data_IF_434419283202
#
_entry.id   IF_434419283202
#
_cell.length_a   1.000
_cell.length_b   1.000
_cell.length_c   1.000
_cell.angle_alpha   90.00
_cell.angle_beta   90.00
_cell.angle_gamma   90.00
#
_symmetry.space_group_name_H-M   'P 1'
#
loop_
_entity.id
_entity.type
_entity.pdbx_description
1 polymer ?
#
# COMPACT_ATOMS: atom_id res chain seq x y z
N UNK A 1 28.25 -13.32 20.08
CA UNK A 1 27.75 -14.20 19.12
C UNK A 1 27.53 -13.75 17.51
N UNK A 2 28.47 -13.83 16.70
CA UNK A 2 28.33 -13.65 14.74
C UNK A 2 27.34 -14.16 14.87
N UNK A 3 26.46 -13.10 14.00
CA UNK A 3 25.49 -13.61 13.44
C UNK A 3 25.56 -14.90 11.96
N UNK A 4 24.84 -15.85 11.69
CA UNK A 4 25.52 -16.48 10.48
C UNK A 4 25.95 -16.17 9.34
N UNK A 5 25.98 -14.60 9.07
CA UNK A 5 26.80 -13.51 7.79
C UNK A 5 28.39 -13.35 8.36
N UNK A 6 28.57 -13.32 9.49
CA UNK A 6 29.85 -13.53 9.82
C UNK A 6 31.10 -14.36 9.61
N UNK A 7 30.33 -15.65 9.48
CA UNK A 7 30.75 -16.69 8.71
C UNK A 7 31.15 -17.10 7.91
N UNK A 8 30.32 -16.23 6.74
CA UNK A 8 30.74 -15.87 5.11
C UNK A 8 31.71 -15.17 5.03
N UNK A 9 32.05 -14.33 5.65
CA UNK A 9 33.12 -13.26 5.59
C UNK A 9 34.85 -14.32 5.92
N UNK A 10 34.45 -14.73 7.49
CA UNK A 10 35.56 -16.07 7.42
C UNK A 10 35.59 -17.02 6.57
N UNK A 11 34.81 -17.41 5.80
CA UNK A 11 34.86 -18.84 5.44
C UNK A 11 35.46 -18.23 3.26
N UNK A 12 35.34 -17.16 3.18
CA UNK A 12 35.65 -16.25 1.80
C UNK A 12 37.14 -16.12 1.90
N UNK A 13 37.80 -15.85 3.52
CA UNK A 13 39.18 -15.59 3.91
C UNK A 13 39.49 -16.61 3.88
N UNK A 14 39.00 -17.78 4.46
CA UNK A 14 39.51 -19.13 3.97
C UNK A 14 39.51 -19.96 2.83
N UNK A 15 38.77 -19.27 2.35
CA UNK A 15 38.42 -19.89 0.64
C UNK A 15 39.56 -19.42 -0.35
N UNK A 16 39.96 -18.06 -0.17
CA UNK A 16 40.91 -17.55 -0.83
C UNK A 16 42.34 -18.02 -0.24
N UNK A 17 42.59 -18.44 0.81
CA UNK A 17 43.99 -18.91 1.39
C UNK A 17 43.47 -20.22 0.64
N UNK A 18 42.80 -21.36 0.36
CA UNK A 18 42.95 -22.37 -0.49
C UNK A 18 43.14 -22.34 -2.16
N UNK A 19 42.60 -21.17 -2.35
CA UNK A 19 42.64 -21.31 -3.92
C UNK A 19 44.59 -20.85 -4.43
N UNK A 20 45.44 -20.12 -3.51
CA UNK A 20 46.92 -19.91 -3.13
C UNK A 20 47.91 -21.46 -3.38
N UNK A 21 46.74 -22.46 -2.33
CA UNK A 21 47.34 -23.60 -2.52
C UNK A 21 47.57 -24.57 -3.68
N UNK A 22 46.50 -24.30 -4.83
CA UNK A 22 46.13 -25.07 -6.16
C UNK A 22 47.02 -24.84 -7.34
N UNK A 23 47.90 -23.04 -7.25
CA UNK A 23 48.39 -22.88 -8.01
C UNK A 23 50.02 -23.54 -7.79
N UNK A 24 50.95 -23.50 -8.55
CA UNK A 24 52.63 -23.89 -8.02
C UNK A 24 53.28 -22.93 -8.25
N UNK A 25 52.71 -21.72 -7.28
CA UNK A 25 53.51 -20.10 -7.33
C UNK A 25 53.92 -19.88 -6.58
N UNK A 26 55.45 -19.44 -6.49
CA UNK A 26 56.96 -19.17 -5.91
C UNK A 26 56.46 -18.44 -4.64
N UNK A 27 55.93 -18.63 -3.30
CA UNK A 27 55.46 -17.97 -2.30
C UNK A 27 56.49 -17.42 -2.11
N UNK A 28 57.98 -17.17 -2.40
CA UNK A 28 59.10 -16.36 -1.50
C UNK A 28 58.93 -15.10 -2.65
N UNK A 29 58.38 -14.80 -3.72
CA UNK A 29 58.33 -13.94 -4.76
C UNK A 29 57.38 -12.77 -3.86
N UNK A 30 56.25 -13.49 -3.34
CA UNK A 30 55.34 -12.19 -3.09
C UNK A 30 55.69 -11.44 -1.64
N UNK A 31 55.45 -10.53 -1.68
CA UNK A 31 55.12 -8.88 -1.28
C UNK A 31 53.85 -8.88 -0.58
N UNK A 32 53.56 -10.30 0.28
CA UNK A 32 52.30 -10.40 0.93
C UNK A 32 51.92 -8.83 2.01
N UNK A 33 52.43 -7.87 2.37
CA UNK A 33 52.07 -6.80 2.54
C UNK A 33 51.05 -5.84 1.20
N UNK A 34 52.08 -5.89 0.08
CA UNK A 34 51.02 -5.51 -1.68
C UNK A 34 49.98 -6.54 -1.50
N UNK A 35 50.22 -7.95 -1.57
CA UNK A 35 49.17 -8.90 -1.51
C UNK A 35 47.76 -8.68 -0.95
N UNK A 36 48.13 -8.33 0.42
CA UNK A 36 46.93 -7.70 1.53
C UNK A 36 46.46 -6.93 0.99
N UNK A 37 47.14 -5.63 0.33
CA UNK A 37 46.60 -4.45 0.40
C UNK A 37 45.56 -4.33 -0.98
N UNK A 38 45.97 -5.11 -1.78
CA UNK A 38 44.90 -5.37 -3.34
C UNK A 38 43.75 -6.01 -2.69
N UNK A 39 44.22 -6.79 -1.91
CA UNK A 39 42.52 -7.68 -1.52
C UNK A 39 41.88 -6.99 -0.62
N UNK A 40 42.54 -6.58 -0.13
CA UNK A 40 41.91 -4.89 1.20
C UNK A 40 40.76 -4.27 0.15
N UNK A 41 41.74 -3.90 -1.08
CA UNK A 41 40.98 -2.61 -2.13
C UNK A 41 40.00 -3.61 -2.82
N UNK A 42 39.76 -4.60 -3.50
CA UNK A 42 39.16 -5.71 -3.80
C UNK A 42 37.54 -5.97 -2.87
N UNK A 43 38.12 -6.46 -1.72
CA UNK A 43 36.62 -6.49 -1.12
C UNK A 43 36.00 -4.72 -0.51
N UNK A 44 36.71 -3.63 -0.27
CA UNK A 44 36.06 -2.38 -0.40
C UNK A 44 34.81 -2.29 -1.33
N UNK A 45 34.90 -2.71 -2.46
CA UNK A 45 33.89 -2.70 -3.55
C UNK A 45 32.77 -3.76 -3.50
N UNK A 46 32.51 -4.85 -2.51
CA UNK A 46 31.84 -5.67 -2.46
C UNK A 46 30.78 -5.47 -2.40
N UNK A 47 30.50 -4.46 -1.43
CA UNK A 47 29.12 -3.69 -1.30
C UNK A 47 28.26 -2.79 -2.63
N UNK A 48 29.26 -2.28 -3.13
CA UNK A 48 28.69 -1.90 -4.65
C UNK A 48 28.36 -2.66 -5.78
N UNK A 49 28.52 -4.13 -5.56
CA UNK A 49 28.06 -5.36 -6.42
C UNK A 49 27.10 -6.10 -5.97
N UNK A 50 26.22 -5.37 -4.49
CA UNK A 50 24.72 -6.76 -4.17
C UNK A 50 23.86 -5.28 -3.59
N UNK A 51 22.67 -6.01 -4.12
CA UNK A 51 21.44 -4.57 -4.68
C UNK A 51 21.39 -4.61 -2.42
N UNK A 52 20.68 -3.04 -2.84
CA UNK A 52 20.18 -2.62 -1.37
C UNK A 52 19.63 -3.41 -0.38
N UNK A 53 18.68 -4.36 -0.89
CA UNK A 53 17.61 -5.31 -0.15
C UNK A 53 18.90 -6.50 0.41
N UNK A 54 20.08 -6.78 -0.20
CA UNK A 54 21.09 -7.80 0.54
C UNK A 54 21.88 -6.74 1.01
N UNK A 55 22.06 -5.49 0.40
CA UNK A 55 23.46 -4.63 1.92
C UNK A 55 22.45 -4.83 3.70
N UNK A 56 21.03 -4.43 3.34
CA UNK A 56 20.08 -4.06 4.12
C UNK A 56 19.93 -5.70 5.19
N UNK A 57 20.21 -6.58 4.76
CA UNK A 57 19.96 -8.10 5.12
C UNK A 57 21.72 -8.02 6.19
N UNK A 58 22.78 -8.03 5.55
CA UNK A 58 23.70 -8.28 5.21
C UNK A 58 24.54 -7.11 6.63
N UNK A 59 24.32 -6.18 6.83
CA UNK A 59 24.78 -4.99 7.48
C UNK A 59 24.24 -4.47 8.48
N UNK A 60 22.64 -4.84 8.33
CA UNK A 60 21.70 -4.22 9.23
C UNK A 60 21.21 -2.77 9.26
N UNK A 61 20.89 -2.63 10.22
CA UNK A 61 20.62 -1.31 10.54
C UNK A 61 22.06 -0.33 11.25
N UNK A 62 22.57 0.36 10.66
CA UNK A 62 23.28 1.85 11.67
C UNK A 62 23.07 2.04 12.30
N UNK A 63 23.51 2.19 13.42
CA UNK A 63 23.07 3.30 14.48
C UNK A 63 23.05 5.07 14.22
N UNK A 64 24.04 5.00 13.47
CA UNK A 64 23.65 6.95 12.92
C UNK A 64 23.28 6.93 11.48
N UNK A 65 22.35 6.11 10.91
CA UNK A 65 21.99 6.54 9.11
C UNK A 65 20.99 4.91 9.08
N UNK A 66 19.97 4.54 10.01
CA UNK A 66 19.07 3.37 9.85
C UNK A 66 18.81 3.00 8.42
N UNK A 67 18.39 3.98 8.07
CA UNK A 67 17.90 4.33 6.58
C UNK A 67 18.73 4.00 5.53
N UNK A 68 20.16 4.51 5.49
CA UNK A 68 21.23 4.40 4.32
C UNK A 68 22.25 3.22 4.63
N UNK A 69 21.94 2.25 4.37
CA UNK A 69 22.80 1.34 4.27
C UNK A 69 24.33 1.22 3.24
N UNK A 70 23.56 2.19 2.04
CA UNK A 70 24.45 2.28 0.95
C UNK A 70 25.55 3.61 1.71
N UNK A 71 25.78 3.96 2.89
CA UNK A 71 26.52 4.55 3.12
C UNK A 71 28.01 4.44 3.40
N UNK A 72 28.33 3.17 4.14
CA UNK A 72 28.86 2.42 4.10
C UNK A 72 29.79 1.56 2.65
N UNK A 73 28.70 1.84 1.98
CA UNK A 73 29.67 1.02 0.29
C UNK A 73 30.03 2.01 -0.34
N UNK A 74 29.84 3.22 -0.07
CA UNK A 74 30.50 4.67 -0.19
C UNK A 74 31.48 4.75 0.01
N UNK A 75 31.53 5.20 1.34
CA UNK A 75 32.76 5.20 2.44
C UNK A 75 33.97 3.92 2.53
N UNK A 76 33.68 2.47 2.48
CA UNK A 76 34.38 1.84 2.02
C UNK A 76 35.35 1.88 0.31
N UNK A 77 34.59 2.54 -0.09
CA UNK A 77 35.58 2.29 -1.82
C UNK A 77 36.06 3.74 -1.42
N UNK A 78 35.35 4.81 -0.96
CA UNK A 78 36.83 5.74 -0.37
C UNK A 78 37.68 5.39 0.04
N UNK A 79 37.73 4.67 0.89
CA UNK A 79 38.78 3.92 1.38
C UNK A 79 39.67 3.65 0.67
N UNK A 80 39.34 2.15 0.11
CA UNK A 80 39.93 1.74 -1.23
C UNK A 80 40.90 2.93 -2.16
N UNK A 81 40.26 3.53 -2.42
CA UNK A 81 41.43 4.94 -3.31
C UNK A 81 42.25 5.52 -1.85
N UNK A 82 41.75 5.78 -0.92
CA UNK A 82 42.78 5.91 -0.01
C UNK A 82 43.92 5.35 0.24
N UNK A 83 43.84 3.75 0.13
CA UNK A 83 45.20 2.42 -0.31
C UNK A 83 45.43 2.92 -1.36
N UNK A 84 45.15 2.90 -2.17
CA UNK A 84 45.42 3.19 -3.43
C UNK A 84 46.72 4.41 -3.76
N UNK A 85 46.06 5.63 -3.30
CA UNK A 85 46.95 6.48 -2.88
C UNK A 85 48.25 6.21 -2.19
N UNK A 86 48.22 5.72 -1.03
CA UNK A 86 49.21 5.08 0.29
C UNK A 86 50.43 4.24 -0.47
N UNK A 87 49.61 3.40 -1.01
CA UNK A 87 50.63 2.13 -1.95
C UNK A 87 50.90 2.68 -3.10
N UNK A 88 50.57 3.44 -3.98
CA UNK A 88 51.07 3.89 -5.14
C UNK A 88 52.32 5.17 -5.18
N UNK A 89 52.00 5.71 -3.79
CA UNK A 89 52.93 6.87 -3.80
C UNK A 89 52.37 7.74 -4.88
N UNK A 90 51.33 8.08 -5.12
CA UNK A 90 50.54 8.92 -6.69
C UNK A 90 48.71 9.74 -5.78
N UNK A 91 49.19 10.52 -4.98
CA UNK A 91 48.31 10.85 -4.30
C UNK A 91 47.18 11.92 -5.44
N UNK A 92 47.55 12.69 -6.00
CA UNK A 92 47.43 13.63 -7.24
C UNK A 92 46.29 12.62 -7.95
N UNK A 93 46.84 11.12 -8.59
CA UNK A 93 46.17 10.34 -9.50
C UNK A 93 45.15 9.95 -8.98
N UNK A 94 45.47 9.18 -7.37
CA UNK A 94 44.90 8.22 -6.97
C UNK A 94 43.86 9.42 -6.46
N UNK A 95 43.83 10.51 -5.55
CA UNK A 95 42.44 11.26 -5.20
C UNK A 95 41.53 11.42 -6.20
N UNK A 96 42.02 11.96 -7.48
CA UNK A 96 41.39 12.59 -9.00
C UNK A 96 40.67 11.82 -9.26
N UNK A 97 41.05 10.36 -9.62
CA UNK A 97 40.30 8.97 -10.27
C UNK A 97 39.57 8.74 -8.92
N UNK A 98 39.38 8.91 -7.44
CA UNK A 98 38.87 7.95 -6.51
C UNK A 98 37.78 9.17 -6.17
N UNK A 99 37.77 10.33 -6.32
CA UNK A 99 36.53 11.72 -6.29
C UNK A 99 35.74 10.98 -7.54
N UNK A 100 36.26 11.05 -8.70
CA UNK A 100 35.72 10.91 -9.95
C UNK A 100 34.51 9.75 -9.77
N UNK A 101 35.58 8.66 -9.34
CA UNK A 101 34.65 7.22 -9.33
C UNK A 101 33.81 6.56 -7.98
N UNK A 102 34.21 7.68 -6.98
CA UNK A 102 33.32 7.58 -6.00
C UNK A 102 31.81 8.19 -6.31
N UNK A 103 31.66 8.97 -6.80
CA UNK A 103 30.77 10.12 -6.83
C UNK A 103 29.83 9.38 -8.37
N UNK A 104 30.64 8.28 -9.18
CA UNK A 104 29.81 7.82 -10.09
C UNK A 104 29.06 6.85 -9.45
N UNK A 105 29.92 5.77 -8.30
CA UNK A 105 29.04 4.85 -7.54
C UNK A 105 27.95 5.61 -6.54
N UNK A 106 28.50 6.60 -6.11
CA UNK A 106 27.07 7.19 -5.61
C UNK A 106 26.03 7.81 -6.12
N UNK A 107 26.17 8.17 -7.00
CA UNK A 107 25.72 8.78 -8.05
C UNK A 107 24.04 7.56 -8.10
N UNK A 108 24.72 6.56 -8.63
CA UNK A 108 24.11 4.91 -9.01
C UNK A 108 23.20 4.59 -7.62
N UNK A 109 24.19 4.64 -6.52
CA UNK A 109 22.94 4.42 -5.30
C UNK A 109 21.80 5.71 -5.20
N UNK A 110 22.16 6.69 -5.59
CA UNK A 110 21.20 8.06 -5.13
C UNK A 110 20.26 7.65 -6.18
N UNK A 111 20.34 6.94 -7.98
CA UNK A 111 19.43 6.95 -8.91
C UNK A 111 18.23 5.89 -8.37
N UNK A 112 18.87 4.63 -8.05
CA UNK A 112 18.06 3.54 -7.19
C UNK A 112 17.05 3.79 -6.36
N UNK A 113 17.62 4.78 -5.70
CA UNK A 113 16.95 5.44 -4.33
C UNK A 113 15.54 6.11 -5.10
N UNK A 114 16.07 7.15 -5.52
CA UNK A 114 14.87 7.55 -6.62
C UNK A 114 13.90 7.50 -7.03
N UNK A 115 14.51 5.97 -7.92
CA UNK A 115 13.46 5.31 -8.46
C UNK A 115 12.31 4.68 -7.88
N UNK A 116 13.04 4.24 -6.38
CA UNK A 116 12.01 3.60 -5.86
C UNK A 116 10.86 4.37 -5.00
N UNK A 117 11.49 5.33 -4.71
CA UNK A 117 10.47 6.65 -4.08
C UNK A 117 9.83 7.38 -4.87
N UNK A 118 10.24 7.58 -6.32
CA UNK A 118 9.55 8.32 -6.94
C UNK A 118 8.30 7.48 -7.57
N UNK A 119 8.39 5.58 -7.46
CA UNK A 119 7.50 4.50 -7.91
C UNK A 119 6.56 4.19 -6.30
N UNK A 120 6.93 4.86 -4.94
CA UNK A 120 6.17 4.98 -4.40
C UNK A 120 5.27 6.11 -4.45
N UNK A 121 6.16 7.31 -4.73
CA UNK A 121 4.72 8.74 -4.92
C UNK A 121 4.17 8.33 -6.27
N UNK A 122 4.35 7.47 -6.92
CA UNK A 122 3.66 7.15 -8.06
C UNK A 122 2.69 6.61 -7.73
N UNK A 123 2.52 5.57 -7.07
CA UNK A 123 1.50 4.55 -6.26
C UNK A 123 0.32 5.22 -5.45
N UNK A 124 1.30 6.01 -4.51
CA UNK A 124 0.06 6.84 -3.46
C UNK A 124 -0.57 7.71 -4.55
N UNK A 125 0.05 8.54 -5.72
CA UNK A 125 -0.79 9.47 -6.46
C UNK A 125 -1.54 8.84 -7.33
N UNK A 126 -1.25 7.63 -7.71
CA UNK A 126 -1.96 6.73 -8.72
C UNK A 126 -3.38 6.47 -8.29
N UNK A 127 -3.71 6.33 -7.21
CA UNK A 127 -5.07 5.97 -6.44
C UNK A 127 -5.89 7.14 -6.77
N UNK A 128 -7.43 6.82 -7.03
CA UNK A 128 -7.71 5.63 -6.70
C UNK A 128 -7.15 3.98 -7.90
N UNK A 129 -6.85 4.15 -8.34
CA UNK A 129 -6.22 2.79 -9.80
C UNK A 129 -5.50 1.73 -8.24
N UNK A 130 -5.92 0.86 -7.92
CA UNK A 130 -5.02 -0.39 -7.27
C UNK A 130 -3.95 -0.86 -8.24
N UNK A 131 -4.29 -0.95 -8.86
CA UNK A 131 -3.17 -1.72 -9.90
C UNK A 131 -2.78 -0.24 -11.27
N UNK A 132 -2.25 0.32 -11.32
CA UNK A 132 -1.90 1.79 -12.36
C UNK A 132 -0.62 1.19 -13.61
N UNK A 133 -0.83 -0.11 -13.35
CA UNK A 133 0.46 -0.42 -14.16
C UNK A 133 1.76 -0.11 -14.07
N UNK A 134 2.34 0.61 -12.62
CA UNK A 134 3.29 1.11 -12.72
C UNK A 134 4.52 0.48 -12.47
N UNK A 135 4.18 -1.18 -12.21
CA UNK A 135 5.42 -2.33 -11.74
C UNK A 135 6.12 -2.45 -13.21
N UNK A 136 5.79 -3.00 -14.57
CA UNK A 136 6.69 -2.98 -15.76
C UNK A 136 7.41 -1.92 -16.03
N UNK A 137 7.19 -0.83 -15.62
CA UNK A 137 7.57 0.98 -15.63
C UNK A 137 9.07 0.59 -14.65
N UNK A 138 8.40 0.42 -13.54
CA UNK A 138 9.71 0.50 -12.26
C UNK A 138 10.98 -0.51 -12.25
N UNK A 139 10.23 -2.24 -12.59
CA UNK A 139 11.34 -3.15 -12.22
C UNK A 139 12.17 -3.16 -13.32
N UNK A 140 12.33 -3.00 -14.53
CA UNK A 140 13.13 -2.69 -15.46
C UNK A 140 14.11 -1.61 -15.38
N UNK A 141 12.75 -0.69 -14.87
CA UNK A 141 14.58 0.70 -14.47
C UNK A 141 14.86 0.51 -13.43
N UNK A 142 14.94 -0.22 -12.63
CA UNK A 142 15.06 -0.55 -11.20
C UNK A 142 16.93 -1.46 -11.47
N UNK A 143 16.51 -2.05 -12.18
CA UNK A 143 17.49 -2.87 -12.87
C UNK A 143 18.37 -2.33 -13.68
N UNK A 144 17.89 -1.39 -14.34
CA UNK A 144 19.00 -1.11 -15.32
C UNK A 144 20.22 0.33 -14.34
N UNK A 145 19.33 1.29 -13.55
CA UNK A 145 20.10 2.24 -12.68
C UNK A 145 21.29 0.90 -12.10
N UNK A 146 20.68 -0.45 -11.37
CA UNK A 146 21.22 -1.08 -10.49
C UNK A 146 22.66 -1.32 -11.60
N UNK A 147 22.05 -1.86 -12.56
CA UNK A 147 23.47 -2.45 -13.68
C UNK A 147 24.50 -1.10 -14.16
N UNK A 148 23.97 -0.21 -14.08
CA UNK A 148 25.05 0.90 -14.35
C UNK A 148 25.58 1.24 -12.85
N UNK A 149 25.23 1.47 -11.48
CA UNK A 149 26.10 1.31 -10.77
C UNK A 149 26.79 0.40 -10.41
N UNK A 150 26.44 -1.10 -10.96
CA UNK A 150 27.63 -2.25 -10.81
C UNK A 150 28.91 -2.13 -12.23
N UNK A 151 28.49 -1.32 -12.69
CA UNK A 151 29.60 -1.49 -14.04
C UNK A 151 30.08 -0.14 -13.48
N UNK A 152 29.96 0.97 -12.86
CA UNK A 152 30.80 2.21 -12.47
C UNK A 152 31.75 1.61 -11.28
N UNK A 153 31.07 0.67 -10.55
CA UNK A 153 32.49 0.26 -9.32
C UNK A 153 32.90 -0.98 -9.84
N UNK A 154 33.04 -2.01 -10.84
CA UNK A 154 33.54 -2.24 -11.85
C UNK A 154 34.57 -1.17 -12.78
N UNK A 155 34.49 -0.72 -13.12
CA UNK A 155 35.11 0.63 -14.01
C UNK A 155 36.27 1.48 -12.95
N UNK A 156 35.69 1.62 -11.69
CA UNK A 156 36.50 2.20 -10.82
C UNK A 156 37.63 1.20 -10.09
N UNK A 157 37.27 -0.01 -9.88
CA UNK A 157 38.22 -0.96 -9.74
C UNK A 157 38.97 -1.06 -10.64
N UNK A 158 38.59 -1.48 -12.11
CA UNK A 158 40.26 -0.73 -12.85
C UNK A 158 41.02 -0.06 -13.30
N UNK A 159 40.30 1.23 -12.48
CA UNK A 159 41.02 2.33 -12.84
C UNK A 159 41.87 2.22 -11.71
N UNK A 160 41.87 1.53 -10.61
CA UNK A 160 42.82 1.64 -9.46
C UNK A 160 44.07 0.38 -9.04
N UNK A 161 43.25 -0.77 -10.10
CA UNK A 161 44.47 -1.53 -10.75
C UNK A 161 45.08 -0.74 -11.64
N UNK A 162 44.83 0.06 -12.57
CA UNK A 162 45.62 0.90 -13.32
C UNK A 162 46.93 1.69 -12.81
N UNK A 163 46.13 2.49 -11.48
CA UNK A 163 47.48 3.20 -10.56
C UNK A 163 47.86 2.54 -10.15
N UNK A 164 48.15 1.55 -9.22
CA UNK A 164 48.80 0.43 -8.92
C UNK A 164 49.75 -0.01 -9.54
N UNK A 165 49.66 -0.37 -11.24
CA UNK A 165 50.30 -0.52 -11.92
C UNK A 165 50.95 0.93 -12.77
N UNK A 166 50.94 1.62 -12.26
CA UNK A 166 51.81 2.99 -12.81
C UNK A 166 50.80 3.29 -13.87
N UNK A 167 49.81 3.43 -14.08
CA UNK A 167 49.40 3.72 -15.11
C UNK A 167 48.31 5.48 -14.26
N UNK A 168 48.49 6.52 -15.09
CA UNK A 168 48.01 7.68 -14.73
C UNK A 168 46.45 8.09 -15.56
N UNK A 169 46.99 8.04 -16.65
CA UNK A 169 45.82 8.70 -17.67
C UNK A 169 44.66 7.76 -17.76
N UNK A 170 45.33 6.40 -18.07
CA UNK A 170 44.38 5.55 -18.63
C UNK A 170 43.17 5.31 -17.16
N UNK A 171 43.88 5.31 -15.71
CA UNK A 171 43.09 5.20 -14.54
C UNK A 171 41.79 6.44 -14.25
N UNK A 172 42.58 7.91 -15.03
CA UNK A 172 41.48 8.93 -15.22
C UNK A 172 40.47 8.36 -16.40
N UNK A 173 40.68 7.98 -17.56
CA UNK A 173 40.00 7.35 -18.09
C UNK A 173 38.34 6.89 -17.63
N UNK A 174 39.03 5.50 -17.21
CA UNK A 174 38.19 4.50 -16.27
C UNK A 174 37.21 5.36 -15.33
N UNK A 175 38.10 6.04 -14.16
CA UNK A 175 37.39 7.10 -13.62
C UNK A 175 36.26 8.06 -14.19
N UNK A 176 36.40 8.79 -15.20
CA UNK A 176 35.37 9.61 -16.05
C UNK A 176 34.54 8.27 -16.47
N UNK A 177 34.44 7.30 -17.01
CA UNK A 177 33.84 6.20 -17.58
C UNK A 177 33.20 6.08 -16.46
N UNK A 178 33.27 6.08 -15.34
CA UNK A 178 32.66 5.37 -14.20
C UNK A 178 31.52 6.47 -13.47
N UNK A 179 31.92 8.08 -13.76
CA UNK A 179 31.14 8.75 -13.39
C UNK A 179 30.44 8.79 -14.57
N UNK A 180 30.54 8.88 -16.00
CA UNK A 180 29.18 8.62 -16.81
C UNK A 180 28.10 7.89 -16.53
N UNK A 181 28.89 6.69 -16.24
CA UNK A 181 27.52 5.38 -16.03
C UNK A 181 26.81 6.07 -14.45
N UNK A 182 27.32 6.35 -13.59
CA UNK A 182 26.94 7.15 -12.75
C UNK A 182 25.68 8.10 -12.88
N UNK A 183 26.65 8.95 -13.77
CA UNK A 183 25.83 9.83 -14.07
C UNK A 183 24.28 9.82 -15.28
N UNK A 184 24.76 8.62 -15.81
CA UNK A 184 23.64 8.07 -16.89
C UNK A 184 22.23 7.40 -15.90
N UNK A 185 22.93 6.56 -14.77
CA UNK A 185 21.73 6.11 -13.95
C UNK A 185 20.97 7.42 -13.34
N UNK A 186 21.23 8.12 -13.15
CA UNK A 186 20.91 9.52 -12.32
C UNK A 186 19.87 10.57 -13.35
N UNK A 187 20.18 10.45 -14.69
CA UNK A 187 19.44 10.94 -15.99
C UNK A 187 18.12 9.74 -16.05
N UNK A 188 18.78 8.03 -16.44
CA UNK A 188 17.26 7.59 -16.01
C UNK A 188 16.27 7.58 -15.07
N UNK A 189 17.04 7.65 -14.14
CA UNK A 189 16.17 7.99 -12.65
C UNK A 189 15.09 8.86 -13.01
N UNK A 190 15.51 10.06 -13.32
CA UNK A 190 15.03 11.48 -13.59
C UNK A 190 13.83 11.05 -14.68
N UNK A 191 14.07 10.81 -16.06
CA UNK A 191 13.50 10.10 -17.02
C UNK A 191 12.15 8.90 -16.71
N UNK A 192 12.43 8.17 -15.82
CA UNK A 192 11.58 7.08 -14.76
C UNK A 192 10.97 7.88 -14.01
N UNK A 193 11.39 8.70 -13.34
CA UNK A 193 10.54 9.38 -12.24
C UNK A 193 9.33 10.22 -13.13
N UNK A 194 9.79 11.03 -14.15
CA UNK A 194 8.62 11.61 -15.20
C UNK A 194 7.61 10.85 -15.80
N UNK A 195 8.27 9.51 -16.34
CA UNK A 195 7.34 9.04 -17.08
C UNK A 195 6.63 8.03 -15.60
N UNK A 196 6.87 7.47 -14.50
CA UNK A 196 5.85 7.57 -13.68
C UNK A 196 4.64 8.74 -13.03
N UNK A 197 5.25 9.29 -12.62
CA UNK A 197 4.41 10.74 -12.86
C UNK A 197 3.11 10.94 -13.56
N UNK A 198 3.29 10.58 -15.02
CA UNK A 198 2.17 11.14 -16.63
C UNK A 198 1.64 9.79 -16.12
N UNK A 199 2.14 8.45 -15.98
CA UNK A 199 1.21 7.46 -15.92
C UNK A 199 0.53 7.78 -14.44
N UNK A 200 1.08 7.88 -13.97
CA UNK A 200 0.06 8.25 -12.39
C UNK A 200 -1.29 8.89 -12.45
N UNK A 201 -0.95 10.04 -13.35
CA UNK A 201 -1.84 11.02 -13.34
C UNK A 201 -3.01 10.80 -14.71
N UNK A 202 -2.75 9.55 -15.31
CA UNK A 202 -2.91 9.14 -16.57
C UNK A 202 -4.16 7.89 -15.52
N UNK A 203 -3.23 7.40 -14.74
CA UNK A 203 -4.03 6.19 -13.62
C UNK A 203 -4.95 6.89 -12.85
N UNK A 204 -5.39 8.48 -12.28
CA UNK A 204 -6.56 9.15 -12.05
C UNK A 204 -7.48 8.87 -13.04
N UNK A 205 -7.72 9.49 -14.16
CA UNK A 205 -8.33 9.58 -15.17
C UNK A 205 -9.27 8.63 -15.38
N UNK A 206 -7.94 7.38 -15.64
CA UNK A 206 -9.03 6.11 -16.01
C UNK A 206 -9.56 5.31 -14.75
N UNK A 207 -9.40 5.93 -13.64
CA UNK A 207 -10.05 5.13 -12.54
C UNK A 207 -11.46 5.45 -12.67
N UNK A 208 -12.07 6.23 -12.89
CA UNK A 208 -13.25 6.47 -13.10
C UNK A 208 -13.83 6.25 -14.14
N UNK A 209 -13.21 6.38 -15.14
CA UNK A 209 -13.57 5.58 -16.50
C UNK A 209 -13.61 4.23 -16.57
N UNK A 210 -12.58 3.51 -16.02
CA UNK A 210 -12.84 2.13 -15.82
C UNK A 210 -14.36 1.63 -14.97
N UNK A 211 -14.46 2.87 -14.28
CA UNK A 211 -16.07 1.91 -13.16
C UNK A 211 -17.07 2.45 -13.83
N UNK A 212 -17.04 3.69 -14.83
CA UNK A 212 -17.99 4.23 -15.89
C UNK A 212 -18.09 3.12 -16.85
N UNK A 213 -17.16 2.22 -17.27
CA UNK A 213 -17.17 1.52 -18.16
C UNK A 213 -17.78 0.04 -17.62
N UNK A 214 -17.12 -0.51 -16.42
CA UNK A 214 -17.61 -1.56 -15.66
C UNK A 214 -19.20 -1.46 -15.45
N UNK A 215 -19.59 -0.27 -15.13
CA UNK A 215 -21.09 0.09 -14.71
C UNK A 215 -21.77 0.15 -16.57
N UNK A 216 -21.19 0.34 -17.68
CA UNK A 216 -21.99 0.58 -18.84
C UNK A 216 -22.24 -1.04 -18.72
N UNK A 217 -21.20 -2.55 -18.72
CA UNK A 217 -21.18 -3.38 -19.35
C UNK A 217 -22.13 -4.34 -18.40
N UNK A 218 -22.13 -3.87 -16.71
CA UNK A 218 -22.67 -4.74 -16.15
C UNK A 218 -24.40 -3.69 -15.21
N UNK A 219 -24.47 -2.52 -15.61
CA UNK A 219 -25.74 -1.62 -14.94
C UNK A 219 -24.97 -1.16 -13.94
N UNK A 220 -25.64 0.19 -13.35
CA UNK A 220 -25.14 0.74 -12.59
C UNK A 220 -25.73 0.48 -11.14
N UNK A 221 -24.98 0.37 -9.99
CA UNK A 221 -25.22 -0.13 -8.67
C UNK A 221 -26.00 0.53 -8.17
N UNK A 222 -27.11 0.38 -7.46
CA UNK A 222 -28.23 1.02 -6.94
C UNK A 222 -28.02 1.44 -4.75
N UNK A 223 -27.28 0.74 -5.05
CA UNK A 223 -26.52 0.88 -3.63
C UNK A 223 -24.92 0.52 -3.10
N UNK A 224 -24.87 1.68 -2.30
CA UNK A 224 -23.22 1.59 -1.44
C UNK A 224 -23.29 1.26 -0.10
N UNK A 225 -22.10 0.07 -0.51
CA UNK A 225 -21.66 -0.51 1.45
C UNK A 225 -20.46 0.26 1.64
N UNK A 226 -20.42 1.48 2.31
CA UNK A 226 -19.30 2.27 3.35
C UNK A 226 -18.51 1.41 3.90
N UNK A 227 -17.28 1.11 3.91
CA UNK A 227 -16.26 0.64 4.31
C UNK A 227 -15.08 1.20 4.95
N UNK A 228 -15.04 1.68 6.39
CA UNK A 228 -13.99 2.36 6.94
C UNK A 228 -13.52 1.71 7.83
N UNK A 229 -12.86 0.61 8.12
CA UNK A 229 -12.61 -0.12 9.28
C UNK A 229 -11.18 -0.36 9.54
N UNK A 230 -10.81 -0.88 10.98
CA UNK A 230 -9.55 -1.13 10.84
C UNK A 230 -9.09 -2.75 10.67
N UNK A 231 -7.68 -2.83 10.23
CA UNK A 231 -7.41 -4.14 9.75
C UNK A 231 -7.56 -5.32 10.45
N UNK A 232 -8.21 -5.38 11.56
CA UNK A 232 -8.74 -6.58 12.27
C UNK A 232 -9.89 -7.05 12.31
N UNK A 233 -10.91 -5.73 11.65
CA UNK A 233 -12.20 -6.03 11.40
C UNK A 233 -12.64 -7.16 10.26
N UNK A 234 -13.66 -8.34 10.97
CA UNK A 234 -13.92 -8.89 9.96
C UNK A 234 -15.67 -8.79 8.98
N UNK A 235 -15.78 -7.24 8.97
CA UNK A 235 -16.87 -6.86 8.30
C UNK A 235 -17.98 -8.04 7.82
N UNK A 236 -18.55 -8.68 9.45
CA UNK A 236 -19.50 -9.38 9.11
C UNK A 236 -21.29 -8.66 8.74
N UNK A 237 -21.03 -7.26 9.14
CA UNK A 237 -22.45 -6.44 8.61
C UNK A 237 -22.27 -6.71 7.19
N UNK A 238 -21.48 -6.11 6.66
CA UNK A 238 -21.31 -5.44 4.91
C UNK A 238 -21.23 -7.41 4.45
N UNK A 239 -20.64 -8.01 4.96
CA UNK A 239 -21.31 -9.10 4.31
C UNK A 239 -22.71 -9.55 4.42
N UNK A 240 -23.09 -9.50 5.43
CA UNK A 240 -24.55 -9.69 5.93
C UNK A 240 -25.72 -9.00 4.45
N UNK A 241 -25.56 -7.56 4.85
CA UNK A 241 -26.16 -6.50 3.78
C UNK A 241 -25.84 -7.07 2.42
N UNK A 242 -24.24 -7.56 2.15
CA UNK A 242 -24.38 -7.66 0.22
C UNK A 242 -25.07 -9.22 0.22
N UNK A 243 -24.99 -9.96 0.77
CA UNK A 243 -25.46 -11.09 0.91
C UNK A 243 -26.88 -11.17 0.52
N UNK A 244 -27.42 -10.54 1.38
CA UNK A 244 -28.91 -9.96 1.43
C UNK A 244 -29.34 -9.39 0.23
N UNK A 245 -28.85 -8.05 -0.20
CA UNK A 245 -29.15 -7.05 -1.02
C UNK A 245 -28.71 -8.27 -2.44
N UNK A 246 -27.97 -8.99 -2.83
CA UNK A 246 -27.88 -10.05 -3.46
C UNK A 246 -28.85 -10.94 -3.90
N UNK A 247 -29.05 -11.90 -2.52
CA UNK A 247 -30.85 -12.40 -2.98
C UNK A 247 -32.09 -11.68 -3.56
N UNK A 248 -31.94 -10.72 -2.78
CA UNK A 248 -33.28 -9.24 -3.34
C UNK A 248 -33.05 -8.51 -4.50
N UNK A 249 -31.80 -9.08 -5.38
CA UNK A 249 -31.29 -8.46 -6.98
C UNK A 249 -31.23 -6.94 -7.07
N UNK A 250 -30.63 -6.40 -5.68
CA UNK A 250 -30.31 -4.70 -5.81
C UNK A 250 -28.56 -5.04 -6.15
N UNK A 251 -28.51 -4.39 -7.07
CA UNK A 251 -27.06 -4.16 -7.32
C UNK A 251 -26.19 -3.16 -6.80
N UNK A 252 -25.17 -3.80 -6.04
CA UNK A 252 -24.79 -3.44 -4.92
C UNK A 252 -22.90 -2.95 -5.17
N UNK A 253 -22.55 -1.71 -4.85
CA UNK A 253 -20.93 -1.86 -4.95
C UNK A 253 -20.75 -1.78 -3.32
N UNK A 254 -19.30 -2.30 -3.26
CA UNK A 254 -18.88 -2.06 -1.74
C UNK A 254 -17.35 -0.75 -1.64
N UNK A 255 -17.34 0.13 -1.18
CA UNK A 255 -16.53 0.89 -1.04
C UNK A 255 -15.37 0.94 0.41
N UNK A 256 -14.79 0.74 -0.36
CA UNK A 256 -13.24 0.50 0.58
C UNK A 256 -12.14 1.62 0.61
N UNK A 257 -12.55 2.17 1.96
CA UNK A 257 -11.65 3.15 1.75
C UNK A 257 -9.74 2.44 2.60
N UNK A 258 -9.49 1.53 3.11
CA UNK A 258 -8.46 0.87 3.08
C UNK A 258 -7.64 -0.40 2.20
N UNK A 259 -6.93 -0.79 1.58
CA UNK A 259 -6.32 -1.27 0.63
C UNK A 259 -6.47 -2.73 1.21
N UNK A 260 -6.19 -3.05 2.35
CA UNK A 260 -5.76 -4.78 3.09
C UNK A 260 -7.14 -4.85 3.46
N UNK A 261 -8.34 -4.12 3.41
CA UNK A 261 -9.91 -5.10 3.11
C UNK A 261 -9.75 -5.85 2.37
N UNK A 262 -9.79 -4.80 0.80
CA UNK A 262 -9.70 -5.49 -0.35
C UNK A 262 -9.90 -7.15 -0.92
N UNK A 263 -8.94 -7.92 -0.45
CA UNK A 263 -9.02 -9.22 -0.92
C UNK A 263 -10.07 -9.25 -0.06
N UNK A 264 -10.67 -9.67 1.36
CA UNK A 264 -11.59 -9.99 1.84
C UNK A 264 -13.04 -9.40 1.17
N UNK A 265 -13.32 -8.35 1.08
CA UNK A 265 -14.26 -7.58 0.27
C UNK A 265 -14.48 -8.39 -1.12
N UNK A 266 -13.70 -8.52 -1.90
CA UNK A 266 -14.04 -9.27 -2.84
C UNK A 266 -14.34 -10.45 -3.41
N UNK A 267 -14.49 -11.02 -1.52
CA UNK A 267 -15.10 -12.61 -1.80
C UNK A 267 -16.57 -12.38 -1.54
N UNK A 268 -17.19 -10.80 -1.54
CA UNK A 268 -18.20 -11.17 -0.74
C UNK A 268 -19.01 -10.86 -1.84
N UNK A 269 -20.89 -10.95 -1.84
CA UNK A 269 -21.32 -11.19 -2.95
C UNK A 269 -22.27 -9.48 -3.15
N UNK A 270 -20.87 -8.91 -3.86
CA UNK A 270 -21.48 -7.68 -4.19
C UNK A 270 -21.02 -7.74 -5.63
N UNK A 271 -21.42 -6.11 -6.87
CA UNK A 271 -21.21 -6.52 -8.01
C UNK A 271 -20.04 -5.94 -8.41
N UNK A 272 -20.14 -4.80 -7.40
CA UNK A 272 -18.64 -3.88 -7.42
C UNK A 272 -17.95 -4.21 -6.00
N UNK A 273 -16.36 -3.81 -6.16
CA UNK A 273 -15.87 -3.39 -5.12
C UNK A 273 -14.70 -2.53 -5.26
N UNK A 274 -15.15 -1.50 -5.36
CA UNK A 274 -14.71 -0.14 -5.23
C UNK A 274 -13.66 0.21 -4.12
N UNK A 275 -12.01 0.90 -4.57
CA UNK A 275 -11.66 1.42 -3.90
C UNK A 275 -10.86 2.52 -3.56
N UNK A 276 -11.64 3.27 -2.51
CA UNK A 276 -11.32 4.48 -2.53
C UNK A 276 -10.93 5.45 -1.08
N UNK A 277 -9.73 5.41 -1.08
CA UNK A 277 -8.40 5.65 -0.13
C UNK A 277 -8.78 7.26 0.76
N UNK A 278 -9.19 7.87 -0.34
CA UNK A 278 -9.09 9.55 -0.06
C UNK A 278 -10.33 10.19 -0.64
N UNK A 279 -10.64 11.67 -0.07
CA UNK A 279 -11.88 12.38 -0.47
C UNK A 279 -12.13 12.18 -2.21
N UNK A 280 -11.21 12.51 -2.47
CA UNK A 280 -11.49 13.00 -4.15
C UNK A 280 -11.38 11.65 -4.46
N UNK A 281 -11.14 10.12 -4.43
CA UNK A 281 -11.66 9.40 -5.36
C UNK A 281 -13.09 8.72 -4.84
N UNK A 282 -13.75 9.37 -3.63
CA UNK A 282 -15.15 9.16 -3.10
C UNK A 282 -15.90 10.13 -4.14
N UNK A 283 -15.13 11.33 -4.44
CA UNK A 283 -15.73 12.27 -6.11
C UNK A 283 -15.88 11.45 -6.90
N UNK A 284 -15.10 11.02 -7.37
CA UNK A 284 -15.41 10.17 -8.68
C UNK A 284 -16.58 8.89 -8.45
N UNK A 285 -16.68 8.24 -7.23
CA UNK A 285 -17.81 7.32 -7.43
C UNK A 285 -18.78 7.74 -6.80
N UNK A 286 -19.03 9.17 -6.52
CA UNK A 286 -20.55 9.64 -6.42
C UNK A 286 -21.27 10.06 -7.38
N UNK A 287 -21.85 8.79 -7.95
CA UNK A 287 -22.60 8.52 -9.25
C UNK A 287 -24.37 8.60 -9.42
N UNK A 288 -25.19 9.22 -10.17
CA UNK A 288 -26.25 9.39 -10.15
C UNK A 288 -27.28 8.33 -10.43
N UNK A 289 -26.67 6.80 -10.38
CA UNK A 289 -26.85 5.57 -10.42
C UNK A 289 -27.78 5.31 -8.81
N UNK A 290 -26.50 5.67 -7.81
CA UNK A 290 -26.51 5.10 -6.25
C UNK A 290 -27.39 6.18 -5.80
N UNK A 291 -28.45 5.43 -5.12
CA UNK A 291 -29.61 5.72 -4.16
C UNK A 291 -29.48 5.71 -2.73
N UNK A 292 -28.69 4.85 -2.45
CA UNK A 292 -28.29 4.90 -0.63
C UNK A 292 -27.10 4.22 -0.46
N UNK A 293 -26.90 4.90 0.73
CA UNK A 293 -25.18 4.29 1.48
C UNK A 293 -26.04 3.82 2.40
N UNK A 294 -25.28 2.43 2.93
CA UNK A 294 -25.04 2.04 3.80
C UNK A 294 -23.81 2.14 4.94
N UNK A 295 -23.23 2.00 6.03
CA UNK A 295 -22.75 1.95 7.14
C UNK A 295 -22.97 1.21 8.03
N UNK A 296 -21.55 0.44 8.47
CA UNK A 296 -21.64 -0.70 9.41
C UNK A 296 -21.15 -0.43 10.53
N UNK A 297 -20.62 0.43 10.99
CA UNK A 297 -20.28 1.14 12.29
C UNK A 297 -19.85 2.60 11.96
N UNK A 298 -20.33 3.06 13.52
CA UNK A 298 -19.97 4.35 13.57
C UNK A 298 -18.58 5.11 13.94
N UNK A 299 -17.77 5.15 12.55
CA UNK A 299 -16.83 5.62 11.97
C UNK A 299 -16.58 6.99 12.04
N UNK A 300 -15.59 7.55 12.55
CA UNK A 300 -15.28 9.38 12.12
C UNK A 300 -15.26 9.38 10.33
N UNK A 301 -14.30 8.41 10.05
CA UNK A 301 -14.12 8.20 8.33
C UNK A 301 -15.60 8.37 7.58
N UNK A 302 -17.03 8.11 8.27
CA UNK A 302 -18.26 8.03 7.82
C UNK A 302 -18.81 9.39 7.49
N UNK A 303 -18.17 10.37 7.60
CA UNK A 303 -18.65 11.62 7.70
C UNK A 303 -17.98 12.12 6.14
N UNK A 304 -16.91 11.71 5.84
CA UNK A 304 -16.33 11.58 4.43
C UNK A 304 -17.53 11.19 3.28
N UNK A 305 -18.50 10.36 3.43
CA UNK A 305 -19.31 9.93 2.15
C UNK A 305 -20.86 10.44 2.57
N UNK A 306 -21.67 10.78 3.51
CA UNK A 306 -22.83 11.73 4.40
C UNK A 306 -22.98 12.88 3.55
N UNK A 307 -21.38 13.34 3.06
CA UNK A 307 -21.25 15.32 2.29
C UNK A 307 -22.13 14.90 1.08
N UNK A 308 -22.23 13.60 0.42
CA UNK A 308 -23.36 13.81 -0.93
C UNK A 308 -24.82 13.39 -0.53
N UNK A 309 -25.30 14.62 0.09
CA UNK A 309 -26.85 14.57 0.06
C UNK A 309 -27.69 13.89 -0.81
N UNK A 310 -27.55 14.06 -1.72
CA UNK A 310 -28.50 13.36 -2.73
C UNK A 310 -28.34 12.11 -2.89
N UNK A 311 -27.84 11.25 -1.84
CA UNK A 311 -27.94 9.72 -1.34
C UNK A 311 -28.38 9.78 -0.40
N UNK A 312 -29.56 9.22 0.38
CA UNK A 312 -29.88 8.24 1.71
C UNK A 312 -28.81 7.28 2.37
N UNK A 313 -28.38 8.15 3.57
CA UNK A 313 -27.20 7.26 4.38
C UNK A 313 -28.15 7.12 5.16
N UNK A 314 -28.04 5.19 5.13
CA UNK A 314 -28.54 4.15 6.37
C UNK A 314 -27.02 3.81 7.41
N UNK A 315 -27.31 4.12 8.62
CA UNK A 315 -26.27 3.17 9.48
C UNK A 315 -27.20 1.83 9.93
N UNK A 316 -26.37 0.83 9.45
CA UNK A 316 -26.73 -0.37 10.43
C UNK A 316 -26.31 -0.11 11.80
N UNK A 317 -26.68 -0.45 12.88
CA UNK A 317 -25.95 0.02 14.14
C UNK A 317 -26.62 -1.86 14.85
N UNK A 318 -26.44 -2.96 14.22
CA UNK A 318 -26.80 -4.07 14.74
C UNK A 318 -25.74 -4.45 15.26
N UNK A 319 -24.46 -4.36 15.56
CA UNK A 319 -23.50 -4.68 15.62
C UNK A 319 -21.93 -3.11 16.08
N UNK A 320 -21.32 -4.07 16.96
CA UNK A 320 -20.28 -3.30 17.75
C UNK A 320 -20.80 -2.66 19.21
N UNK A 321 -20.40 -1.52 19.40
CA UNK A 321 -20.69 -1.03 20.23
C UNK A 321 -22.08 -0.48 20.46
N UNK A 322 -21.97 0.07 19.51
CA UNK A 322 -23.51 0.92 19.36
C UNK A 322 -24.66 -0.16 19.23
N UNK A 323 -24.86 -1.50 19.04
CA UNK A 323 -25.85 -2.24 19.42
C UNK A 323 -26.28 -2.52 20.84
N UNK A 324 -25.15 -2.14 22.05
CA UNK A 324 -25.01 -2.16 23.27
C UNK A 324 -25.68 -0.90 23.76
N UNK A 325 -26.02 0.51 23.30
CA UNK A 325 -26.54 1.73 23.48
C UNK A 325 -27.82 2.02 24.40
N UNK A 326 -28.07 1.95 25.61
CA UNK A 326 -29.49 2.25 25.97
C UNK A 326 -29.86 3.44 25.76
N UNK A 327 -29.19 4.42 25.13
CA UNK A 327 -29.96 5.74 24.14
C UNK A 327 -28.75 6.14 23.29
N UNK A 328 -29.77 6.26 22.07
CA UNK A 328 -29.42 7.11 20.66
C UNK A 328 -27.72 7.66 20.81
N UNK A 329 -27.17 7.50 20.48
CA UNK A 329 -25.84 8.88 20.45
C UNK A 329 -26.44 10.01 19.13
N UNK A 330 -26.34 11.03 20.12
CA UNK A 330 -26.09 12.02 18.92
C UNK A 330 -25.80 12.63 17.48
N UNK A 331 -24.61 11.66 17.40
CA UNK A 331 -23.54 11.41 15.73
C UNK A 331 -24.95 10.77 14.90
N UNK A 332 -26.25 9.64 15.91
CA UNK A 332 -26.79 9.40 14.48
C UNK A 332 -27.73 10.36 13.87
N UNK A 333 -28.06 11.68 14.12
CA UNK A 333 -28.28 12.60 13.15
C UNK A 333 -27.61 12.56 11.88
N UNK A 334 -26.70 12.50 11.88
CA UNK A 334 -26.02 12.83 10.26
C UNK A 334 -26.39 11.82 9.30
N UNK A 335 -27.64 10.78 9.86
CA UNK A 335 -28.06 9.67 8.56
C UNK A 335 -29.22 9.95 8.69
N UNK A 336 -29.65 9.70 7.58
CA UNK A 336 -31.11 9.79 7.00
C UNK A 336 -32.26 8.51 7.77
N UNK A 337 -31.34 7.22 8.12
CA UNK A 337 -32.23 6.15 8.75
C UNK A 337 -31.06 5.28 9.40
N UNK A 338 -31.53 4.90 10.71
CA UNK A 338 -30.41 4.14 11.24
C UNK A 338 -31.82 2.78 11.67
N UNK A 339 -30.42 1.36 11.37
CA UNK A 339 -31.30 0.26 11.37
C UNK A 339 -30.75 -0.26 12.98
N UNK A 340 -31.84 -0.43 14.30
CA UNK A 340 -31.83 -0.64 15.48
C UNK A 340 -31.28 -2.05 15.47
N UNK A 341 -30.52 -2.85 16.68
CA UNK A 341 -30.39 -4.24 16.53
C UNK A 341 -31.60 -4.95 16.57
N UNK A 342 -33.05 -4.84 17.23
CA UNK A 342 -33.60 -5.52 17.93
C UNK A 342 -35.03 -4.20 17.60
N UNK A 343 -36.41 -5.08 17.65
CA UNK A 343 -37.63 -4.10 18.35
C UNK A 343 -37.34 -3.40 19.28
N UNK A 344 -37.59 -3.79 20.36
CA UNK A 344 -36.87 -3.84 21.93
C UNK A 344 -36.24 -2.19 22.04
N UNK A 345 -35.01 -2.41 21.50
CA UNK A 345 -34.25 -1.45 21.23
C UNK A 345 -34.14 -0.17 20.52
N UNK A 346 -35.02 -0.63 19.45
CA UNK A 346 -36.01 0.82 18.37
C UNK A 346 -36.88 1.36 19.47
N UNK A 347 -37.53 0.42 20.04
CA UNK A 347 -38.44 1.60 20.88
C UNK A 347 -38.09 2.47 21.77
N UNK A 348 -36.92 1.95 22.69
CA UNK A 348 -36.33 2.36 23.58
C UNK A 348 -35.67 3.65 22.87
N UNK A 349 -34.53 3.67 21.84
CA UNK A 349 -34.34 4.54 21.13
C UNK A 349 -35.62 5.94 20.71
N UNK A 350 -36.17 5.59 20.54
CA UNK A 350 -37.26 6.04 20.07
C UNK A 350 -37.97 6.88 21.09
N UNK A 351 -38.37 5.90 22.15
CA UNK A 351 -38.59 6.95 23.70
C UNK A 351 -37.90 8.06 24.08
N UNK A 352 -36.26 7.55 23.79
CA UNK A 352 -35.43 8.39 24.57
C UNK A 352 -34.74 9.95 23.39
N UNK A 353 -35.30 9.99 22.14
CA UNK A 353 -34.82 10.72 20.89
C UNK A 353 -35.83 11.69 20.52
N UNK A 354 -35.90 12.91 20.02
CA UNK A 354 -36.41 13.49 19.58
C UNK A 354 -37.46 13.42 18.89
N UNK A 355 -38.67 13.51 18.54
CA UNK A 355 -39.53 12.84 17.24
C UNK A 355 -39.00 12.89 16.02
N UNK A 356 -38.09 13.73 15.37
CA UNK A 356 -37.46 13.68 14.14
C UNK A 356 -36.57 12.67 14.33
N UNK A 357 -35.57 12.45 15.59
CA UNK A 357 -34.62 11.24 15.24
C UNK A 357 -35.37 9.63 15.72
N UNK A 358 -36.58 9.45 16.32
CA UNK A 358 -37.68 8.69 16.42
C UNK A 358 -37.76 8.10 14.86
N UNK A 359 -38.18 8.92 13.93
CA UNK A 359 -38.83 8.75 12.74
C UNK A 359 -37.56 7.99 11.84
N UNK A 360 -36.89 8.57 12.31
CA UNK A 360 -35.27 7.59 11.57
C UNK A 360 -35.02 6.13 12.01
N UNK A 361 -35.43 6.08 13.26
CA UNK A 361 -34.92 4.85 13.59
C UNK A 361 -35.64 3.54 13.31
N UNK A 362 -34.97 2.53 12.73
CA UNK A 362 -36.10 1.73 11.70
C UNK A 362 -35.35 0.10 12.54
N UNK A 363 -36.11 -0.99 12.00
CA UNK A 363 -35.90 -2.43 12.32
C UNK A 363 -35.61 -3.15 10.92
N UNK A 364 -35.11 -4.19 10.61
CA UNK A 364 -35.69 -4.95 9.92
C UNK A 364 -35.76 -6.77 9.98
N UNK A 365 -36.63 -6.52 9.80
CA UNK A 365 -37.40 -8.26 10.42
C UNK A 365 -37.06 -9.30 9.85
N UNK A 366 -36.31 -8.96 9.36
CA UNK A 366 -34.81 -10.62 8.26
C UNK A 366 -34.90 -11.55 9.05
N UNK A 367 -34.51 -11.00 10.50
CA UNK A 367 -34.13 -11.49 11.77
C UNK A 367 -35.20 -12.42 12.04
N UNK A 368 -36.43 -12.74 11.66
CA UNK A 368 -37.56 -13.84 12.22
C UNK A 368 -37.29 -14.60 11.26
N UNK A 369 -36.90 -15.07 9.76
CA UNK A 369 -36.59 -15.88 8.97
C UNK A 369 -35.58 -16.96 9.00
N UNK A 370 -34.64 -17.32 10.28
CA UNK A 370 -34.11 -18.48 9.82
C UNK A 370 -34.08 -19.59 10.82
N UNK A 371 -35.24 -20.22 11.09
CA UNK A 371 -35.03 -21.94 11.71
C UNK A 371 -35.17 -22.79 10.46
N UNK A 372 -34.07 -23.66 9.76
CA UNK A 372 -34.64 -24.76 9.08
C UNK A 372 -35.17 -25.67 10.46
N UNK A 373 -36.38 -25.87 10.16
CA UNK A 373 -36.98 -27.15 11.10
C UNK A 373 -37.95 -26.36 12.57
N UNK A 374 -38.25 -25.61 12.55
CA UNK A 374 -39.34 -25.11 13.75
C UNK A 374 -40.75 -24.41 12.96
N UNK A 375 -41.23 -25.38 13.22
CA UNK A 375 -42.80 -24.64 12.58
C UNK A 375 -43.64 -23.49 13.51
N UNK A 376 -43.50 -22.75 13.29
CA UNK A 376 -44.10 -21.10 14.13
C UNK A 376 -43.11 -21.27 15.39
N UNK A 377 -42.42 -20.19 15.62
CA UNK A 377 -42.20 -19.12 16.62
C UNK A 377 -43.59 -18.38 16.94
N UNK A 378 -44.08 -19.07 17.99
CA UNK A 378 -45.40 -18.32 19.14
C UNK A 378 -44.56 -18.02 19.76
N UNK A 379 -44.46 -16.85 19.73
CA UNK A 379 -44.11 -15.89 21.06
C UNK A 379 -44.89 -16.81 22.66
N UNK A 380 -43.52 -17.70 22.85
CA UNK A 380 -43.48 -18.50 24.36
C UNK A 380 -43.64 -17.69 25.72
N UNK A 381 -44.94 -17.10 25.55
CA UNK A 381 -45.15 -16.39 26.81
C UNK A 381 -46.81 -15.41 26.45
N UNK A 382 -46.91 -14.94 25.13
CA UNK A 382 -48.25 -14.67 24.68
C UNK A 382 -49.51 -15.08 24.83
N UNK A 383 -50.23 -14.93 25.99
CA UNK A 383 -51.44 -15.38 25.88
C UNK A 383 -52.28 -15.16 24.34
N UNK A 384 -52.88 -16.13 24.15
CA UNK A 384 -53.60 -16.26 22.84
C UNK A 384 -54.47 -15.05 22.55
N UNK A 385 -55.17 -14.79 23.68
CA UNK A 385 -56.04 -13.35 24.01
C UNK A 385 -55.13 -11.67 23.72
N UNK A 386 -53.75 -11.85 23.38
CA UNK A 386 -53.55 -10.49 23.73
C UNK A 386 -53.39 -10.21 22.19
N UNK A 387 -54.33 -8.81 21.72
CA UNK A 387 -54.50 -8.17 20.90
C UNK A 387 -53.17 -8.10 19.53
N UNK A 388 -52.89 -8.98 18.10
CA UNK A 388 -52.40 -8.72 17.07
C UNK A 388 -51.58 -7.02 17.23
N UNK A 389 -50.29 -7.27 17.89
CA UNK A 389 -49.83 -5.83 18.13
C UNK A 389 -49.94 -5.31 16.85
N UNK A 390 -50.66 -3.76 16.53
CA UNK A 390 -50.54 -2.65 15.40
C UNK A 390 -48.86 -3.21 14.57
N UNK A 391 -48.81 -3.64 13.25
CA UNK A 391 -47.49 -3.59 12.46
C UNK A 391 -46.74 -2.21 12.99
N UNK A 392 -46.00 -2.26 13.49
CA UNK A 392 -44.55 -0.90 13.44
C UNK A 392 -44.68 -0.63 11.69
N UNK A 393 -44.81 0.75 11.26
CA UNK A 393 -44.62 1.06 10.20
C UNK A 393 -43.40 1.19 10.06
N UNK A 394 -42.23 1.76 10.89
CA UNK A 394 -41.02 1.42 10.82
C UNK A 394 -40.37 0.08 10.90
N UNK A 395 -41.00 -0.88 10.76
CA UNK A 395 -40.27 -2.27 10.82
C UNK A 395 -40.26 -2.76 9.42
N UNK A 396 -39.32 -2.92 8.87
CA UNK A 396 -39.00 -3.80 7.29
C UNK A 396 -38.97 -4.96 7.31
N UNK A 397 -39.52 -5.64 6.17
CA UNK A 397 -39.60 -6.89 5.96
C UNK A 397 -37.95 -7.47 5.42
N UNK A 398 -37.41 -6.46 4.95
CA UNK A 398 -36.08 -6.56 3.50
C UNK A 398 -35.16 -5.57 3.55
N UNK A 399 -34.09 -5.42 2.86
CA UNK A 399 -33.25 -4.51 2.97
C UNK A 399 -34.14 -3.64 1.35
N UNK A 400 -34.55 -4.09 0.53
CA UNK A 400 -35.26 -3.46 -0.83
C UNK A 400 -36.43 -2.56 -0.26
N UNK A 401 -37.03 -3.22 0.97
CA UNK A 401 -38.71 -2.49 1.29
C UNK A 401 -38.32 -1.27 1.99
N UNK A 402 -36.44 -1.30 2.85
CA UNK A 402 -36.29 -0.20 3.56
C UNK A 402 -35.72 0.74 2.45
N UNK A 403 -35.10 0.24 1.58
CA UNK A 403 -34.51 1.48 0.48
C UNK A 403 -35.26 2.29 -0.24
N UNK A 404 -36.15 1.53 -0.58
CA UNK A 404 -37.64 1.74 -1.48
C UNK A 404 -38.67 2.92 -0.79
N UNK A 405 -38.59 2.53 0.53
CA UNK A 405 -39.21 3.72 1.64
C UNK A 405 -38.32 5.17 1.58
N UNK A 406 -36.90 4.55 2.38
CA UNK A 406 -35.92 5.53 2.28
C UNK A 406 -35.81 6.31 1.28
N UNK A 407 -35.83 5.92 0.22
CA UNK A 407 -35.58 6.93 -1.52
C UNK A 407 -36.79 7.74 -1.65
N UNK A 408 -37.65 7.31 -1.44
CA UNK A 408 -39.22 7.77 -1.11
C UNK A 408 -39.75 9.11 -0.72
N UNK A 409 -39.16 8.87 1.13
CA UNK A 409 -39.04 9.70 1.96
C UNK A 409 -38.06 10.85 1.69
N UNK A 410 -37.08 10.33 1.00
CA UNK A 410 -35.95 11.94 0.73
C UNK A 410 -36.55 12.66 -0.18
N UNK A 411 -36.95 11.79 -1.08
CA UNK A 411 -37.51 12.57 -2.63
C UNK A 411 -38.52 13.37 -2.08
N UNK A 412 -40.04 12.91 -1.35
CA UNK A 412 -40.59 13.81 -0.94
C UNK A 412 -40.59 15.13 0.17
N UNK A 413 -39.54 14.90 0.56
CA UNK A 413 -38.45 15.85 1.46
C UNK A 413 -37.85 17.11 0.28
N UNK A 414 -37.34 16.70 -0.61
CA UNK A 414 -36.70 17.60 -1.74
C UNK A 414 -37.81 18.52 -2.25
N UNK A 415 -39.29 18.08 -2.48
CA UNK A 415 -39.86 18.48 -3.19
C UNK A 415 -41.24 20.05 -2.22
N UNK A 416 -41.24 19.72 -0.60
CA UNK A 416 -41.60 20.46 -0.02
C UNK A 416 -40.14 21.94 0.17
#
# INVERSE_FOLDING_TARGET
MLNRNGAIYLVLIVLLGTVGAIFPFDWRSVDWGLTALELSVLLAYGPAFITLAQQRRYIGELPFLPQYPEVLGIGLLAYGWVVVGAVSGRWLDSIGAGLLSVTGVALGYVAVRAVSEAGRRAILSAKPNAKPGLKPIMDPGLRQCYLLRVAAALLSLVASFTVLKGGGAEALWFAVCASVAGLSAAVLAAALGLALYHQSRRGKQTAAGVIASEELARGPAEVALYCSDSAKAKHLAIKRIASSLAAERVRTAIIARESHALPLLNKFSADYVWFAPYMGALDALARPGLKVVFYTHDGIKNGHFVRYNQYVHILDATTGSLSRADTPPKALTMYDFVIAPDQDTAQRWRSHADPRQAEMIVVIDSFRFKVPDADYFLFSGANVSDPVPEPDPLCFTSYRALIDHAFAHKQGAAQS
#
